data_IF_241049778156
#
_entry.id   IF_241049778156
#
_cell.length_a   1.000
_cell.length_b   1.000
_cell.length_c   1.000
_cell.angle_alpha   90.00
_cell.angle_beta   90.00
_cell.angle_gamma   90.00
#
_symmetry.space_group_name_H-M   'P 1'
#
loop_
_entity.id
_entity.type
_entity.pdbx_description
1 polymer ?
#
# COMPACT_ATOMS: atom_id res chain seq x y z
N UNK A 1 -22.22 -15.32 18.82
CA UNK A 1 -20.84 -15.06 19.23
C UNK A 1 -20.52 -16.59 18.69
N UNK A 2 -20.80 -16.95 17.43
CA UNK A 2 -20.15 -18.44 16.79
C UNK A 2 -19.48 -18.69 15.99
N UNK A 3 -19.30 -17.17 15.12
CA UNK A 3 -18.50 -17.28 13.96
C UNK A 3 -17.14 -17.71 14.78
N UNK A 4 -16.45 -16.99 15.72
CA UNK A 4 -15.30 -17.32 16.41
C UNK A 4 -14.66 -19.14 16.62
N UNK A 5 -16.03 -19.14 17.34
CA UNK A 5 -16.06 -20.64 17.34
C UNK A 5 -15.59 -21.43 16.09
N UNK A 6 -16.37 -21.29 15.01
CA UNK A 6 -16.52 -21.99 13.71
C UNK A 6 -15.18 -21.64 13.29
N UNK A 7 -14.28 -20.47 12.67
CA UNK A 7 -13.12 -20.29 12.03
C UNK A 7 -11.87 -20.70 12.73
N UNK A 8 -12.34 -21.37 14.40
CA UNK A 8 -10.71 -22.05 15.37
C UNK A 8 -11.39 -23.26 14.86
N UNK A 9 -12.56 -23.57 15.03
CA UNK A 9 -12.71 -25.40 14.03
C UNK A 9 -12.19 -25.62 12.66
N UNK A 10 -12.15 -24.81 12.17
CA UNK A 10 -11.71 -24.67 11.01
C UNK A 10 -10.44 -24.71 10.72
N UNK A 11 -9.70 -23.84 11.24
CA UNK A 11 -8.59 -23.67 11.45
C UNK A 11 -7.69 -25.26 11.76
N UNK A 12 -8.37 -25.71 12.92
CA UNK A 12 -7.81 -26.78 13.44
C UNK A 12 -8.02 -28.05 12.41
N UNK A 13 -8.81 -28.03 11.65
CA UNK A 13 -9.23 -29.27 10.71
C UNK A 13 -8.10 -28.85 9.42
N UNK A 14 -7.57 -27.64 9.02
CA UNK A 14 -7.10 -27.26 8.11
C UNK A 14 -5.20 -27.59 8.53
N UNK A 15 -4.95 -27.85 9.61
CA UNK A 15 -3.77 -28.00 10.80
C UNK A 15 -3.78 -29.54 10.95
N UNK A 16 -4.85 -30.15 10.72
CA UNK A 16 -4.66 -31.39 11.42
C UNK A 16 -4.92 -32.10 9.48
N UNK A 17 -4.54 -31.65 8.43
CA UNK A 17 -4.31 -32.30 6.62
C UNK A 17 -2.85 -32.78 7.06
N UNK A 18 -2.60 -33.90 5.87
CA UNK A 18 -1.37 -34.42 6.31
C UNK A 18 -0.42 -33.82 5.71
N UNK A 19 -0.46 -32.32 5.14
CA UNK A 19 0.80 -31.70 4.36
C UNK A 19 0.37 -30.27 4.77
N UNK A 20 0.96 -29.56 5.16
CA UNK A 20 0.42 -28.01 6.05
C UNK A 20 1.65 -27.20 5.71
N UNK A 21 1.39 -26.10 5.29
CA UNK A 21 2.90 -25.11 5.13
C UNK A 21 1.61 -23.91 5.99
N UNK A 22 2.57 -23.33 6.80
CA UNK A 22 2.21 -22.00 7.58
C UNK A 22 2.94 -21.30 7.32
N UNK A 23 2.70 -19.81 6.54
CA UNK A 23 3.20 -18.76 6.85
C UNK A 23 3.30 -17.48 7.73
N UNK A 24 4.14 -17.15 9.01
CA UNK A 24 3.37 -16.21 9.73
C UNK A 24 4.81 -15.44 9.56
N UNK A 25 4.32 -14.11 10.58
CA UNK A 25 5.07 -12.93 11.28
C UNK A 25 5.98 -13.38 12.29
N UNK A 26 7.70 -13.18 12.59
CA UNK A 26 7.88 -14.44 13.94
C UNK A 26 7.74 -13.86 14.89
N UNK A 27 6.67 -12.80 15.32
CA UNK A 27 6.08 -12.44 16.29
C UNK A 27 4.63 -12.46 16.70
N UNK A 28 3.82 -13.35 15.04
CA UNK A 28 2.52 -13.06 15.21
C UNK A 28 1.92 -15.08 15.56
N UNK A 29 3.13 -15.81 15.88
CA UNK A 29 2.64 -16.97 16.15
C UNK A 29 2.78 -17.31 17.26
N UNK A 30 1.77 -17.41 18.06
CA UNK A 30 2.15 -18.64 19.46
C UNK A 30 1.65 -20.17 19.08
N UNK A 31 3.06 -20.54 19.17
CA UNK A 31 3.59 -22.19 19.45
C UNK A 31 2.66 -22.74 19.84
N UNK A 32 1.98 -22.54 21.10
CA UNK A 32 1.37 -23.37 22.00
C UNK A 32 0.10 -23.81 21.46
N UNK A 33 -0.22 -22.94 19.94
CA UNK A 33 -1.61 -23.09 19.36
C UNK A 33 -1.36 -24.53 17.94
N UNK A 34 -0.48 -24.53 17.85
CA UNK A 34 -0.20 -25.59 16.72
C UNK A 34 0.29 -26.86 17.14
N UNK A 35 0.07 -28.08 16.08
CA UNK A 35 0.37 -29.18 15.84
C UNK A 35 1.43 -29.35 15.69
N UNK A 36 2.72 -30.74 16.27
CA UNK A 36 4.28 -30.76 16.34
C UNK A 36 4.62 -30.70 14.53
N UNK A 37 5.61 -29.43 14.84
CA UNK A 37 5.95 -28.57 13.70
C UNK A 37 7.18 -29.89 13.04
N UNK A 38 7.58 -30.32 12.13
CA UNK A 38 8.26 -31.29 11.62
C UNK A 38 9.44 -30.36 10.92
N UNK A 39 8.99 -28.97 10.22
CA UNK A 39 10.30 -28.47 9.22
C UNK A 39 9.64 -27.01 10.01
N UNK A 40 10.93 -25.76 10.13
CA UNK A 40 10.58 -24.58 10.40
C UNK A 40 11.69 -23.86 9.39
N UNK A 41 11.35 -23.14 8.88
CA UNK A 41 12.15 -22.74 7.90
C UNK A 41 11.95 -20.89 8.05
N UNK A 42 12.73 -20.23 8.20
CA UNK A 42 13.04 -18.61 8.15
C UNK A 42 13.74 -18.14 6.69
N UNK A 43 12.62 -16.99 6.52
CA UNK A 43 12.89 -16.21 4.95
C UNK A 43 13.92 -15.40 4.72
N UNK A 44 15.20 -15.06 4.91
CA UNK A 44 15.97 -14.37 4.90
C UNK A 44 16.22 -13.08 4.20
N UNK A 45 15.53 -12.71 2.82
CA UNK A 45 15.28 -12.36 2.12
C UNK A 45 16.13 -12.45 0.48
N UNK A 46 16.54 -11.47 0.12
CA UNK A 46 17.58 -11.83 -1.21
C UNK A 46 19.09 -11.27 -0.94
N UNK A 47 19.65 -12.43 -1.57
CA UNK A 47 21.04 -12.35 -1.59
C UNK A 47 21.46 -10.88 -2.90
N UNK A 48 22.72 -10.67 -2.90
CA UNK A 48 22.81 -9.71 -3.81
C UNK A 48 22.76 -9.96 -5.32
N UNK A 49 23.28 -11.39 -5.42
CA UNK A 49 22.65 -12.14 -7.02
C UNK A 49 21.11 -11.84 -7.15
N UNK A 50 20.61 -12.10 -5.79
CA UNK A 50 18.84 -12.28 -6.04
C UNK A 50 18.29 -10.92 -6.61
N UNK A 51 18.95 -9.80 -5.83
CA UNK A 51 18.74 -8.37 -5.86
C UNK A 51 19.14 -8.05 -7.95
N UNK A 52 19.87 -8.67 -8.53
CA UNK A 52 20.64 -8.44 -9.72
C UNK A 52 19.67 -9.09 -10.38
N UNK A 53 19.26 -10.22 -10.24
CA UNK A 53 18.73 -11.32 -11.06
C UNK A 53 16.89 -10.42 -11.61
N UNK A 54 16.39 -9.93 -10.33
CA UNK A 54 15.31 -9.21 -9.91
C UNK A 54 15.26 -7.92 -10.93
N UNK A 55 16.37 -7.39 -10.80
CA UNK A 55 16.10 -5.79 -11.60
C UNK A 55 16.68 -6.23 -12.84
N UNK A 56 17.03 -7.09 -13.42
CA UNK A 56 17.15 -7.59 -14.70
C UNK A 56 15.86 -8.77 -15.55
N UNK A 57 15.14 -8.81 -14.59
CA UNK A 57 13.65 -9.19 -15.14
C UNK A 57 12.73 -7.58 -15.00
N UNK A 58 12.69 -6.80 -14.37
CA UNK A 58 11.65 -6.51 -14.00
C UNK A 58 11.46 -4.68 -14.54
N UNK A 59 12.96 -4.13 -14.99
CA UNK A 59 13.57 -3.20 -15.36
C UNK A 59 13.94 -3.77 -16.98
N UNK A 60 14.24 -2.26 -17.76
CA UNK A 60 14.58 -2.07 -19.22
C UNK A 60 16.24 -2.35 -18.70
N UNK A 61 16.70 -2.28 -19.70
CA UNK A 61 18.54 -2.78 -19.68
C UNK A 61 19.23 -1.76 -19.16
N UNK A 62 18.60 -0.37 -20.02
CA UNK A 62 19.33 0.91 -19.50
C UNK A 62 18.96 1.05 -18.23
N UNK A 63 17.95 0.91 -17.30
CA UNK A 63 17.43 1.08 -16.00
C UNK A 63 18.15 0.20 -14.82
N UNK A 64 18.29 -1.30 -15.48
CA UNK A 64 19.21 -1.95 -14.69
C UNK A 64 20.55 -1.55 -14.42
N UNK A 65 21.20 -1.15 -14.90
CA UNK A 65 22.78 -0.75 -14.63
C UNK A 65 22.48 0.78 -13.89
N UNK A 66 21.84 1.54 -14.12
CA UNK A 66 21.87 2.64 -12.93
C UNK A 66 21.00 2.63 -11.82
N UNK A 67 19.86 1.53 -11.66
CA UNK A 67 19.72 0.78 -10.69
C UNK A 67 20.83 0.49 -9.38
N UNK A 68 21.44 -0.75 -10.12
CA UNK A 68 22.49 -1.19 -9.63
C UNK A 68 23.35 -0.15 -8.88
N UNK A 69 24.05 0.92 -10.13
CA UNK A 69 24.85 1.40 -9.58
C UNK A 69 24.41 2.23 -8.44
N UNK A 70 23.33 3.40 -8.15
CA UNK A 70 22.83 3.55 -7.29
C UNK A 70 22.63 2.45 -6.02
N UNK A 71 22.29 1.67 -5.90
CA UNK A 71 22.14 0.64 -4.45
C UNK A 71 23.66 0.11 -4.05
N UNK A 72 24.69 -0.25 -5.21
CA UNK A 72 26.13 -0.24 -4.64
C UNK A 72 26.82 1.11 -4.02
N UNK A 73 26.45 2.47 -4.44
CA UNK A 73 26.99 3.66 -4.01
C UNK A 73 26.23 3.60 -2.35
N UNK A 74 24.87 3.37 -2.28
CA UNK A 74 24.17 3.42 -1.00
C UNK A 74 24.05 2.85 -0.42
N UNK A 75 25.20 2.44 1.12
CA UNK A 75 25.32 1.01 1.73
C UNK A 75 23.74 0.92 2.47
N UNK A 76 23.15 1.95 2.55
CA UNK A 76 22.02 1.53 3.56
C UNK A 76 20.88 1.40 2.91
N UNK A 77 20.71 1.86 1.59
CA UNK A 77 19.72 0.98 0.28
C UNK A 77 20.29 -0.47 0.65
N UNK A 78 21.30 -0.38 0.11
CA UNK A 78 22.07 -1.98 -0.06
C UNK A 78 21.45 -2.92 0.68
N UNK A 79 20.94 -2.61 1.76
CA UNK A 79 20.92 -3.16 3.02
C UNK A 79 19.15 -3.41 3.09
N UNK A 80 18.70 -2.47 2.65
CA UNK A 80 17.14 -2.24 2.32
C UNK A 80 16.62 -2.93 0.99
N UNK A 81 17.20 -3.14 0.47
CA UNK A 81 16.60 -3.64 -1.02
C UNK A 81 17.08 -5.32 -0.87
N UNK A 82 17.48 -5.51 0.29
CA UNK A 82 17.27 -7.63 0.32
C UNK A 82 16.20 -7.99 0.80
N UNK A 83 14.92 -6.82 1.44
CA UNK A 83 13.72 -7.33 1.51
C UNK A 83 13.08 -7.21 0.17
N UNK A 84 12.40 -7.99 -0.68
CA UNK A 84 11.68 -8.59 -1.78
C UNK A 84 11.00 -6.95 -1.87
N UNK A 85 10.05 -7.09 -1.08
CA UNK A 85 8.94 -5.98 -1.30
C UNK A 85 9.35 -4.32 -1.17
N UNK A 86 10.98 -4.35 -0.62
CA UNK A 86 11.11 -2.98 -0.52
C UNK A 86 12.25 -2.50 -2.39
N UNK A 87 13.21 -3.32 -2.80
CA UNK A 87 13.21 -3.72 -3.97
C UNK A 87 12.20 -2.94 -4.57
N UNK A 88 11.20 -3.67 -5.18
CA UNK A 88 9.93 -3.74 -5.46
C UNK A 88 9.19 -2.26 -5.60
N UNK A 89 9.56 -1.97 -4.05
CA UNK A 89 9.08 -0.16 -4.30
C UNK A 89 9.99 0.84 -5.04
N UNK A 90 11.27 0.07 -4.84
CA UNK A 90 12.62 0.94 -5.53
C UNK A 90 12.46 0.96 -6.85
N UNK A 91 12.35 -0.29 -7.62
CA UNK A 91 11.73 -0.58 -8.93
C UNK A 91 10.72 0.30 -9.36
N UNK A 92 9.77 0.50 -8.39
CA UNK A 92 8.37 1.50 -8.62
C UNK A 92 8.15 2.49 -9.23
N UNK A 93 9.09 3.06 -8.09
CA UNK A 93 9.49 4.94 -8.11
C UNK A 93 11.22 5.36 -8.39
N UNK A 94 11.57 3.98 -9.78
CA UNK A 94 12.64 4.71 -10.31
C UNK A 94 12.88 6.22 -11.08
N UNK A 95 11.93 6.03 -11.95
CA UNK A 95 11.92 7.45 -12.41
C UNK A 95 11.73 8.69 -12.17
N UNK A 96 11.36 8.18 -10.68
CA UNK A 96 10.78 9.29 -9.81
C UNK A 96 11.76 9.81 -8.86
N UNK A 97 13.02 9.14 -8.55
CA UNK A 97 14.07 9.21 -8.16
C UNK A 97 14.30 11.26 -7.83
N UNK A 98 15.00 11.63 -6.79
CA UNK A 98 15.48 13.32 -7.18
C UNK A 98 16.78 12.49 -7.80
N UNK A 99 17.26 13.53 -8.96
CA UNK A 99 18.36 13.57 -8.96
C UNK A 99 19.24 14.16 -8.20
N UNK A 100 20.30 13.29 -7.62
CA UNK A 100 21.46 13.46 -6.14
C UNK A 100 21.15 12.60 -5.40
N UNK A 101 20.47 11.87 -4.81
CA UNK A 101 20.47 10.64 -4.28
C UNK A 101 20.15 10.64 -2.74
N UNK A 102 18.96 11.33 -2.35
CA UNK A 102 18.74 12.33 -1.12
C UNK A 102 17.62 10.97 -0.67
N UNK A 103 17.26 9.68 -1.55
CA UNK A 103 16.69 8.56 -0.97
C UNK A 103 17.23 7.71 0.06
N UNK A 104 17.77 8.03 1.44
CA UNK A 104 18.75 7.10 1.89
C UNK A 104 18.04 6.42 2.76
N UNK A 105 16.47 6.32 3.19
CA UNK A 105 15.84 5.66 4.14
C UNK A 105 14.82 4.80 3.74
N UNK A 106 14.20 4.08 4.30
CA UNK A 106 13.34 2.92 4.10
C UNK A 106 11.77 4.34 3.92
N UNK A 107 11.72 5.09 5.08
CA UNK A 107 10.50 5.98 5.20
C UNK A 107 10.66 7.31 3.43
N UNK A 108 11.85 7.11 3.23
CA UNK A 108 11.68 7.58 2.09
C UNK A 108 11.39 7.15 0.33
N UNK A 109 12.09 6.00 0.81
CA UNK A 109 11.56 5.04 -0.51
C UNK A 109 9.89 5.04 -0.22
N UNK A 110 8.88 4.76 0.53
CA UNK A 110 7.52 4.89 0.64
C UNK A 110 7.08 6.05 0.69
N UNK A 111 7.52 7.33 0.68
CA UNK A 111 7.12 8.51 0.77
C UNK A 111 7.14 8.81 -0.96
N UNK A 112 8.34 8.19 -1.76
CA UNK A 112 8.37 8.48 -3.16
C UNK A 112 7.30 7.60 -3.96
N UNK A 113 6.73 5.90 -3.40
CA UNK A 113 6.17 5.36 -3.59
C UNK A 113 4.95 6.20 -3.78
N UNK A 114 4.28 6.94 -2.75
CA UNK A 114 2.87 7.54 -2.49
C UNK A 114 3.04 8.78 -3.18
N UNK A 115 4.23 9.07 -3.39
CA UNK A 115 3.80 10.30 -4.07
C UNK A 115 3.38 9.95 -5.82
N UNK A 116 4.25 8.79 -6.48
CA UNK A 116 4.06 8.30 -7.37
C UNK A 116 2.02 7.94 -7.78
N UNK A 117 2.52 7.18 -6.79
CA UNK A 117 0.84 7.08 -6.73
C UNK A 117 -0.58 7.95 -6.84
N UNK A 118 0.03 8.83 -5.68
CA UNK A 118 -0.94 10.30 -5.74
C UNK A 118 -0.99 10.77 -6.87
N UNK A 119 -0.23 10.87 -7.65
CA UNK A 119 0.19 11.25 -9.19
C UNK A 119 -0.83 10.96 -9.94
N UNK A 120 -0.41 9.71 -10.30
CA UNK A 120 -1.58 8.61 -10.94
C UNK A 120 -2.97 8.55 -10.65
N UNK A 121 -3.31 8.07 -9.33
CA UNK A 121 -4.66 8.55 -8.65
C UNK A 121 -5.47 9.94 -8.72
N UNK A 122 -4.78 10.89 -8.89
CA UNK A 122 -4.88 12.37 -8.96
C UNK A 122 -5.81 12.53 -10.53
N UNK A 123 -5.14 11.90 -11.65
CA UNK A 123 -5.60 11.42 -12.48
C UNK A 123 -6.65 10.52 -12.51
N UNK A 124 -6.91 9.80 -12.42
CA UNK A 124 -7.81 8.42 -12.09
C UNK A 124 -8.97 9.39 -12.00
N UNK A 125 -8.82 10.10 -10.50
CA UNK A 125 -10.17 10.36 -10.16
C UNK A 125 -10.23 11.90 -10.65
N UNK A 126 -9.73 12.37 -11.70
CA UNK A 126 -10.36 13.29 -12.66
C UNK A 126 -10.21 14.71 -11.84
N UNK A 127 -8.88 14.95 -10.96
CA UNK A 127 -8.77 15.90 -10.05
C UNK A 127 -9.17 17.14 -10.54
N UNK A 128 -9.40 18.13 -10.08
CA UNK A 128 -9.82 20.01 -10.54
C UNK A 128 -8.94 20.84 -9.70
N UNK A 129 -8.50 21.78 -10.62
CA UNK A 129 -7.31 23.04 -10.23
C UNK A 129 -8.35 24.02 -10.44
N UNK A 130 -8.61 24.80 -10.00
CA UNK A 130 -9.77 26.12 -10.15
C UNK A 130 -10.92 26.02 -11.80
N UNK A 131 -11.45 25.05 -10.96
CA UNK A 131 -12.66 24.58 -11.81
C UNK A 131 -11.90 24.09 -12.99
N UNK A 132 -11.06 23.75 -13.27
CA UNK A 132 -10.62 22.58 -14.53
C UNK A 132 -10.34 21.56 -14.20
N UNK A 133 -10.15 20.21 -14.77
CA UNK A 133 -9.92 18.85 -14.81
C UNK A 133 -8.52 19.24 -15.02
N UNK A 134 -7.86 18.64 -14.02
CA UNK A 134 -6.53 18.54 -14.37
C UNK A 134 -6.13 17.36 -15.37
N UNK A 135 -4.96 17.47 -16.45
CA UNK A 135 -4.37 16.64 -17.53
C UNK A 135 -3.52 15.93 -16.48
N UNK A 136 -2.92 14.44 -17.16
CA UNK A 136 -1.81 14.24 -16.70
C UNK A 136 -0.49 15.07 -16.77
N UNK A 137 0.08 15.98 -17.79
CA UNK A 137 1.09 16.38 -17.94
C UNK A 137 1.02 17.98 -17.11
N UNK A 138 -0.23 18.20 -16.16
CA UNK A 138 -0.35 18.94 -15.39
C UNK A 138 -0.19 18.48 -13.94
N UNK A 139 -0.17 17.42 -13.87
CA UNK A 139 -0.35 16.81 -12.34
C UNK A 139 1.61 16.17 -12.65
N UNK A 140 1.95 16.20 -12.95
CA UNK A 140 3.36 15.45 -13.83
C UNK A 140 4.04 16.85 -13.34
N UNK A 141 4.15 18.21 -13.63
CA UNK A 141 4.22 19.24 -13.16
C UNK A 141 4.45 19.60 -11.87
N UNK A 142 3.39 18.96 -11.12
CA UNK A 142 3.19 19.75 -9.61
C UNK A 142 4.09 19.57 -8.99
N UNK A 143 4.54 20.50 -7.63
CA UNK A 143 5.37 19.81 -6.67
C UNK A 143 4.82 19.08 -5.68
N UNK A 144 5.43 18.20 -5.22
CA UNK A 144 5.17 17.11 -3.99
C UNK A 144 3.81 17.81 -2.95
N UNK A 145 4.05 19.04 -2.77
CA UNK A 145 3.27 19.99 -1.58
C UNK A 145 1.93 20.15 -2.29
N UNK A 146 1.60 20.47 -3.49
CA UNK A 146 1.09 20.38 -3.93
C UNK A 146 -0.11 19.58 -4.81
N UNK A 147 0.44 17.94 -4.72
CA UNK A 147 0.17 16.58 -5.27
C UNK A 147 -0.63 16.19 -3.60
N UNK A 148 -0.01 16.51 -2.56
CA UNK A 148 -0.29 16.33 -1.36
C UNK A 148 -1.32 16.80 -0.61
N UNK A 149 -1.68 18.32 -1.37
CA UNK A 149 -2.64 19.06 -1.34
C UNK A 149 -3.80 18.27 -1.66
N UNK A 150 -3.45 17.91 -3.08
CA UNK A 150 -4.29 17.70 -3.97
C UNK A 150 -5.29 16.44 -3.36
N UNK A 151 -4.47 15.65 -2.68
CA UNK A 151 -4.67 14.65 -2.17
C UNK A 151 -5.23 13.78 -1.01
N UNK A 152 -4.93 15.41 0.06
CA UNK A 152 -5.36 15.61 1.38
C UNK A 152 -6.41 14.90 1.81
N UNK A 153 -7.89 14.39 1.14
CA UNK A 153 -8.92 14.35 1.88
C UNK A 153 -8.18 12.70 1.67
N UNK A 154 -7.98 12.08 0.54
CA UNK A 154 -8.20 10.45 0.37
C UNK A 154 -6.88 10.11 1.08
N UNK A 155 -6.05 10.78 1.46
CA UNK A 155 -4.73 11.07 2.30
C UNK A 155 -4.93 10.22 3.61
N UNK A 156 -6.08 11.44 4.07
CA UNK A 156 -6.39 11.38 5.45
C UNK A 156 -7.40 10.23 5.90
N UNK A 157 -8.40 10.10 4.66
CA UNK A 157 -9.21 8.94 4.64
C UNK A 157 -8.66 7.44 4.91
N UNK A 158 -7.84 6.94 4.24
CA UNK A 158 -6.66 5.92 3.75
C UNK A 158 -6.01 5.87 5.15
N UNK A 159 -5.69 7.07 5.98
CA UNK A 159 -4.36 7.09 7.23
C UNK A 159 -5.45 6.87 8.20
N UNK A 160 -6.76 7.25 8.26
CA UNK A 160 -7.80 6.82 9.49
C UNK A 160 -8.09 5.22 9.25
N UNK A 161 -8.05 4.89 8.22
CA UNK A 161 -9.20 3.45 8.06
C UNK A 161 -7.36 2.68 8.29
N UNK A 162 -6.51 3.03 8.09
CA UNK A 162 -5.29 1.95 8.66
C UNK A 162 -5.23 2.20 9.93
N UNK A 163 -5.15 3.14 10.43
CA UNK A 163 -5.08 3.52 11.96
C UNK A 163 -6.52 2.89 12.84
N UNK A 164 -7.48 3.12 12.25
CA UNK A 164 -8.50 1.94 12.72
C UNK A 164 -8.36 0.66 12.97
N UNK A 165 -7.54 0.24 11.48
CA UNK A 165 -7.25 -1.25 11.24
C UNK A 165 -6.23 -1.71 12.62
N UNK A 166 -5.41 -1.00 13.02
CA UNK A 166 -4.38 -1.10 14.03
C UNK A 166 -4.78 -1.10 14.99
N UNK A 167 -5.50 -0.43 15.62
CA UNK A 167 -6.19 -0.17 16.79
C UNK A 167 -7.25 -1.18 17.01
N UNK A 168 -7.62 -1.92 15.89
CA UNK A 168 -9.07 -3.00 16.17
C UNK A 168 -8.59 -3.98 15.87
N UNK A 169 -6.84 -4.81 16.68
CA UNK A 169 -6.49 -5.84 16.70
C UNK A 169 -6.01 -6.12 15.20
N UNK A 170 -5.43 -5.16 14.63
CA UNK A 170 -4.48 -5.53 13.08
C UNK A 170 -5.59 -5.92 12.41
N UNK A 171 -6.78 -5.33 12.07
CA UNK A 171 -7.78 -5.85 11.18
C UNK A 171 -6.86 -4.97 9.41
N UNK A 172 -7.18 -5.80 8.84
CA UNK A 172 -6.24 -5.58 7.68
C UNK A 172 -7.45 -5.67 5.81
N UNK A 173 -8.78 -6.14 6.08
CA UNK A 173 -9.66 -6.76 5.75
C UNK A 173 -10.67 -5.79 5.77
N UNK A 174 -11.01 -4.80 5.49
CA UNK A 174 -12.51 -3.63 5.76
C UNK A 174 -13.50 -3.89 4.47
N UNK A 175 -14.73 -4.48 5.02
CA UNK A 175 -16.19 -3.93 4.22
C UNK A 175 -16.65 -2.98 3.83
N UNK A 176 -17.38 -2.42 3.04
CA UNK A 176 -18.02 -1.47 2.69
C UNK A 176 -19.06 -0.67 3.69
N UNK A 177 -19.22 -1.38 4.95
CA UNK A 177 -19.64 -0.54 6.36
C UNK A 177 -19.04 0.11 6.87
N UNK A 178 -17.59 -0.49 7.14
CA UNK A 178 -16.68 -0.24 7.78
C UNK A 178 -15.98 1.08 7.01
N UNK A 179 -15.65 0.96 5.72
CA UNK A 179 -15.66 2.11 5.14
C UNK A 179 -16.32 3.13 5.15
N UNK A 180 -17.57 2.96 5.63
CA UNK A 180 -18.46 4.18 5.50
C UNK A 180 -18.54 4.66 6.68
N UNK A 181 -18.42 4.16 7.67
CA UNK A 181 -17.82 4.40 9.39
C UNK A 181 -16.69 4.90 9.44
N UNK A 182 -15.50 5.28 8.68
CA UNK A 182 -14.55 5.55 8.86
C UNK A 182 -14.39 6.94 8.21
N UNK A 183 -15.62 7.18 7.39
CA UNK A 183 -15.52 8.23 6.29
C UNK A 183 -16.29 8.90 7.46
N UNK A 184 -17.83 8.94 8.13
CA UNK A 184 -18.50 9.54 8.89
C UNK A 184 -17.86 10.04 10.03
N UNK A 185 -16.92 9.01 10.93
CA UNK A 185 -16.41 9.54 11.95
C UNK A 185 -15.18 10.50 10.95
N UNK A 186 -14.63 10.60 10.28
CA UNK A 186 -13.64 11.67 10.48
C UNK A 186 -14.26 13.46 9.63
N UNK A 187 -15.77 12.89 9.24
CA UNK A 187 -16.26 13.84 8.60
C UNK A 187 -16.76 14.62 10.44
N UNK A 188 -17.12 13.97 11.19
CA UNK A 188 -17.91 14.35 12.60
C UNK A 188 -16.52 15.26 13.44
N UNK A 189 -14.90 14.30 13.27
CA UNK A 189 -14.26 15.15 13.67
C UNK A 189 -13.06 16.12 13.01
N UNK A 190 -13.89 15.95 11.91
CA UNK A 190 -13.69 17.20 10.98
C UNK A 190 -13.61 18.82 11.36
N UNK A 191 -12.50 19.35 11.53
CA UNK A 191 -12.84 21.44 11.75
C UNK A 191 -13.49 22.47 10.50
N UNK A 192 -14.07 23.07 10.65
CA UNK A 192 -15.25 23.68 9.74
C UNK A 192 -14.04 24.06 8.42
N UNK A 193 -12.64 23.73 8.41
CA UNK A 193 -11.89 23.98 7.04
C UNK A 193 -11.79 22.61 6.94
N UNK A 194 -11.96 21.58 7.44
CA UNK A 194 -11.84 19.93 6.65
C UNK A 194 -13.35 19.63 6.21
N UNK A 195 -14.47 20.28 6.46
CA UNK A 195 -15.70 19.94 6.25
C UNK A 195 -16.27 20.60 5.04
N UNK A 196 -15.32 21.42 4.12
CA UNK A 196 -15.05 22.10 2.69
C UNK A 196 -14.68 21.25 1.22
N UNK A 197 -13.55 20.43 2.40
CA UNK A 197 -12.62 19.40 0.93
C UNK A 197 -13.61 18.44 1.33
N UNK A 198 -14.31 17.84 2.33
CA UNK A 198 -15.32 16.29 2.28
C UNK A 198 -16.52 16.75 1.48
N UNK A 199 -17.32 18.01 1.88
CA UNK A 199 -18.22 18.03 0.64
C UNK A 199 -18.11 17.55 -0.61
N UNK A 200 -16.87 17.92 -1.01
CA UNK A 200 -17.32 17.25 -2.73
C UNK A 200 -16.96 15.88 -3.20
N UNK A 201 -16.88 14.74 -2.07
CA UNK A 201 -17.25 13.48 -2.32
C UNK A 201 -18.39 13.22 -1.69
N UNK A 202 -19.55 14.12 -1.35
CA UNK A 202 -20.50 13.98 -1.60
C UNK A 202 -21.81 14.18 -2.53
N UNK A 203 -21.19 14.79 -3.59
CA UNK A 203 -21.76 14.79 -5.09
C UNK A 203 -22.06 13.61 -5.92
N UNK A 204 -23.66 13.11 -5.72
CA UNK A 204 -23.78 11.82 -6.05
C UNK A 204 -23.81 11.38 -7.60
N UNK A 205 -22.42 11.84 -8.05
CA UNK A 205 -21.93 11.40 -9.52
C UNK A 205 -20.51 10.66 -9.31
N UNK A 206 -20.54 10.53 -8.57
CA UNK A 206 -18.77 9.69 -8.52
C UNK A 206 -18.92 8.74 -8.28
N UNK A 207 -19.54 8.22 -7.61
CA UNK A 207 -19.95 6.56 -7.04
C UNK A 207 -21.07 6.05 -8.68
N UNK A 208 -21.50 6.21 -9.02
CA UNK A 208 -22.51 5.70 -10.36
C UNK A 208 -22.15 5.12 -11.63
N UNK A 209 -20.66 5.34 -11.44
CA UNK A 209 -20.44 4.17 -12.68
C UNK A 209 -19.30 3.27 -12.52
N UNK A 210 -19.94 1.86 -12.75
CA UNK A 210 -19.30 0.75 -13.31
C UNK A 210 -19.27 -0.42 -11.84
N UNK A 211 -20.51 -0.90 -11.58
CA UNK A 211 -21.00 -1.95 -11.12
C UNK A 211 -22.35 -2.01 -11.62
N UNK A 212 -22.00 -2.96 -13.04
CA UNK A 212 -23.13 -3.26 -13.80
C UNK A 212 -23.73 -4.92 -13.11
N UNK A 213 -24.65 -5.14 -12.40
CA UNK A 213 -25.11 -5.92 -11.82
C UNK A 213 -25.72 -6.95 -12.65
N UNK A 214 -25.64 -7.80 -13.85
CA UNK A 214 -27.03 -8.88 -13.86
C UNK A 214 -28.01 -8.75 -13.26
N UNK A 215 -29.18 -8.53 -13.92
CA UNK A 215 -30.42 -8.56 -12.84
C UNK A 215 -30.73 -10.61 -13.41
N UNK A 216 -31.59 -11.21 -12.76
CA UNK A 216 -31.98 -12.15 -12.71
C UNK A 216 -33.18 -12.62 -13.62
N UNK A 217 -33.16 -13.59 -15.06
CA UNK A 217 -33.90 -13.60 -15.71
C UNK A 217 -34.57 -14.92 -15.71
#
# INVERSE_FOLDING_TARGET
>A
CDEGIALRSFLETLLNQQHVVITSRPSGLDRSLLPSIDLELETVGFSQQNVSEFLAKVLEPEAVRAVQDFIQQTPLIQGIVNIPVQLDVLCFGWDSLPRGGQVKTVTGLYQMMVQKLWRKDAFQLKKTAGGKVLTETHINKMSHEEIDGLMTTESQHLGYLAFKGLKNKHQIEFDETALLSAFRDLIDHATDKDRLLTSQLLEPGIYKSNIHIPQPG
#
